data_IF_926997176017
#
_entry.id   IF_926997176017
#
_cell.length_a   1.000
_cell.length_b   1.000
_cell.length_c   1.000
_cell.angle_alpha   90.00
_cell.angle_beta   90.00
_cell.angle_gamma   90.00
#
_symmetry.space_group_name_H-M   'P 1'
#
loop_
_entity.id
_entity.type
_entity.pdbx_description
1 polymer ?
#
# COMPACT_ATOMS: atom_id res chain seq x y z
N UNK A 1 -3.00 -5.04 23.92
CA UNK A 1 -4.84 -4.79 23.49
C UNK A 1 -4.41 -3.44 22.81
N UNK A 2 -4.20 -3.59 21.16
CA UNK A 2 -4.26 -2.33 20.74
C UNK A 2 -5.61 -1.78 20.83
N UNK A 3 -6.41 -0.62 20.93
CA UNK A 3 -7.56 -0.24 21.41
C UNK A 3 -7.78 0.51 20.13
N UNK A 4 -7.61 0.79 18.94
CA UNK A 4 -8.14 1.22 17.68
C UNK A 4 -7.69 0.04 16.40
N UNK A 5 -8.62 -0.75 16.31
CA UNK A 5 -8.60 -1.52 14.92
C UNK A 5 -9.36 -0.46 13.98
N UNK A 6 -8.97 0.59 13.14
CA UNK A 6 -9.65 1.09 12.42
C UNK A 6 -10.25 0.27 11.21
N UNK A 7 -10.69 0.64 10.46
CA UNK A 7 -11.95 -0.34 9.36
C UNK A 7 -12.01 0.91 8.01
N UNK A 8 -11.79 0.08 7.00
CA UNK A 8 -12.06 0.96 5.96
C UNK A 8 -13.47 0.92 4.80
N UNK A 9 -13.52 2.38 5.17
CA UNK A 9 -14.97 2.66 4.35
C UNK A 9 -14.80 2.22 2.82
N UNK A 10 -16.02 2.24 2.57
CA UNK A 10 -16.09 1.60 1.40
C UNK A 10 -15.06 2.88 -0.04
N UNK A 11 -15.17 4.22 0.54
CA UNK A 11 -14.29 4.95 -0.39
C UNK A 11 -12.43 4.80 0.23
N UNK A 12 -12.65 4.12 1.37
CA UNK A 12 -10.73 3.69 1.47
C UNK A 12 -10.48 2.27 0.58
N UNK A 13 -11.66 1.45 0.56
CA UNK A 13 -11.15 0.14 -0.34
C UNK A 13 -11.08 0.41 -1.56
N UNK A 14 -11.39 1.59 -2.27
CA UNK A 14 -11.58 1.80 -3.61
C UNK A 14 -10.15 2.25 -3.51
N UNK A 15 -10.12 3.49 -2.76
CA UNK A 15 -8.53 4.08 -2.76
C UNK A 15 -7.50 2.90 -2.50
N UNK A 16 -7.61 2.05 -1.96
CA UNK A 16 -6.71 0.81 -1.98
C UNK A 16 -6.37 0.11 -2.77
N UNK A 17 -7.76 -0.38 -3.45
CA UNK A 17 -7.81 -1.32 -4.42
C UNK A 17 -7.00 -0.67 -5.79
N UNK A 18 -7.46 0.70 -6.06
CA UNK A 18 -7.02 1.81 -6.82
C UNK A 18 -5.48 1.95 -6.68
N UNK A 19 -5.04 1.72 -5.14
CA UNK A 19 -3.36 1.68 -5.38
C UNK A 19 -2.42 0.44 -5.67
N UNK A 20 -3.15 -0.75 -5.50
CA UNK A 20 -2.38 -1.99 -5.65
C UNK A 20 -2.71 -2.52 -7.07
N UNK A 21 -3.61 -1.59 -7.75
CA UNK A 21 -3.76 -1.51 -8.80
C UNK A 21 -2.44 -1.07 -9.59
N UNK A 22 -2.23 0.17 -9.19
CA UNK A 22 -1.16 0.56 -9.81
C UNK A 22 0.14 0.62 -9.67
N UNK A 23 0.37 -0.22 -7.54
CA UNK A 23 1.49 -1.10 -7.88
C UNK A 23 2.10 -1.89 -8.94
N UNK A 24 0.58 -2.86 -8.57
CA UNK A 24 0.92 -4.14 -9.87
C UNK A 24 1.58 -3.63 -11.27
N UNK A 25 0.70 -2.18 -11.72
CA UNK A 25 1.20 -1.87 -13.40
C UNK A 25 2.37 -1.37 -13.00
N UNK A 26 2.79 -0.28 -12.43
CA UNK A 26 4.24 0.04 -12.20
C UNK A 26 5.26 -0.86 -12.18
N UNK A 27 5.11 -1.89 -11.35
CA UNK A 27 5.82 -3.08 -11.34
C UNK A 27 6.40 -3.47 -12.56
N UNK A 28 5.47 -3.77 -13.08
CA UNK A 28 5.75 -3.88 -14.95
C UNK A 28 6.38 -3.29 -15.51
N UNK A 29 5.77 -1.88 -15.50
CA UNK A 29 6.56 -1.37 -16.48
C UNK A 29 8.45 -0.98 -15.89
N UNK A 30 8.47 -1.02 -14.91
CA UNK A 30 9.28 -1.05 -13.92
C UNK A 30 10.85 -2.30 -14.23
N UNK A 31 9.83 -3.18 -14.75
CA UNK A 31 10.73 -4.67 -14.77
C UNK A 31 10.75 -4.72 -16.50
N UNK A 32 9.69 -4.07 -17.22
CA UNK A 32 9.54 -4.12 -18.81
C UNK A 32 10.60 -3.38 -19.31
N UNK A 33 10.98 -1.88 -18.27
CA UNK A 33 12.09 -1.14 -18.81
C UNK A 33 13.20 -0.84 -17.87
N UNK A 34 13.14 -0.68 -16.76
CA UNK A 34 14.29 -0.27 -15.74
C UNK A 34 15.39 -1.18 -15.91
N UNK A 35 15.60 -2.53 -16.40
CA UNK A 35 16.56 -3.77 -16.15
C UNK A 35 16.45 -4.03 -14.80
N UNK A 36 15.87 -3.57 -13.97
CA UNK A 36 15.35 -3.97 -12.74
C UNK A 36 14.94 -5.58 -12.64
N UNK A 37 16.11 -6.42 -12.32
CA UNK A 37 15.38 -8.05 -11.98
C UNK A 37 15.57 -8.55 -10.94
N UNK A 38 15.22 -7.42 -9.61
CA UNK A 38 15.31 -8.11 -8.59
C UNK A 38 13.91 -7.14 -7.80
N UNK A 39 13.20 -8.79 -7.30
CA UNK A 39 11.54 -8.51 -7.19
C UNK A 39 11.33 -8.94 -5.95
N UNK A 40 12.28 -9.52 -5.14
CA UNK A 40 11.96 -10.28 -3.83
C UNK A 40 10.63 -9.21 -3.14
N UNK A 41 10.68 -8.12 -2.95
CA UNK A 41 9.47 -7.87 -2.63
C UNK A 41 7.98 -7.84 -3.46
N UNK A 42 6.85 -7.78 -1.87
CA UNK A 42 5.76 -8.62 -2.17
C UNK A 42 4.67 -7.14 -2.83
N UNK A 43 3.97 -7.45 -3.69
CA UNK A 43 2.82 -6.22 -3.76
C UNK A 43 1.85 -5.98 -2.38
N UNK A 44 1.49 -5.42 -1.79
CA UNK A 44 0.99 -5.34 -0.46
C UNK A 44 -0.83 -5.98 -0.78
N UNK A 45 -0.98 -6.60 0.11
CA UNK A 45 -2.40 -6.97 0.48
C UNK A 45 -2.94 -5.53 0.97
N UNK A 46 -4.53 -5.66 0.72
CA UNK A 46 -5.52 -4.59 1.70
C UNK A 46 -5.53 -4.93 3.08
N UNK A 47 -5.15 -6.03 3.62
CA UNK A 47 -5.32 -6.70 5.14
C UNK A 47 -3.81 -6.17 5.69
N UNK A 48 -2.82 -6.37 4.79
CA UNK A 48 -1.21 -5.86 5.39
C UNK A 48 -1.22 -4.13 5.41
N UNK A 49 -1.94 -3.35 4.70
CA UNK A 49 -2.32 -1.74 4.65
C UNK A 49 -2.83 -1.26 5.58
N UNK A 50 -4.33 -2.37 5.76
CA UNK A 50 -5.06 -2.00 7.03
C UNK A 50 -4.12 -2.59 8.44
N UNK A 51 -3.29 -3.41 8.80
CA UNK A 51 -2.64 -4.16 9.87
C UNK A 51 -1.55 -2.80 9.73
N UNK A 52 -0.77 -2.19 8.96
CA UNK A 52 0.60 -1.27 9.51
C UNK A 52 -0.42 0.10 9.65
N UNK A 53 -1.48 0.67 9.31
CA UNK A 53 -2.18 1.26 9.79
C UNK A 53 -2.44 1.67 11.11
N UNK A 54 -2.94 -0.08 11.61
CA UNK A 54 -3.30 -0.27 12.84
C UNK A 54 -1.81 -0.40 13.91
N UNK A 55 -0.99 -0.11 13.38
CA UNK A 55 0.07 -0.34 14.10
C UNK A 55 0.88 0.61 14.63
N UNK A 56 0.24 2.13 14.29
CA UNK A 56 0.72 2.99 15.15
C UNK A 56 2.18 3.33 15.02
N UNK A 57 3.15 2.61 14.13
CA UNK A 57 4.29 3.27 13.41
C UNK A 57 3.82 4.08 12.29
N UNK A 58 4.19 5.72 12.03
CA UNK A 58 4.01 6.45 11.78
C UNK A 58 4.34 5.86 10.18
N UNK A 59 3.06 5.55 9.77
CA UNK A 59 3.19 4.99 8.37
C UNK A 59 3.81 5.93 7.05
N UNK A 60 4.38 6.35 7.15
CA UNK A 60 5.33 6.98 5.82
C UNK A 60 5.70 5.67 5.01
N UNK A 61 5.11 4.42 4.82
CA UNK A 61 5.46 3.18 4.43
C UNK A 61 5.33 3.71 2.90
N UNK A 62 6.42 3.97 2.09
CA UNK A 62 6.77 3.25 1.16
C UNK A 62 6.58 1.88 0.73
N UNK A 63 5.16 1.81 0.66
CA UNK A 63 4.91 0.27 -0.39
C UNK A 63 5.74 -0.03 -1.80
N UNK A 64 6.58 -1.32 -1.14
CA UNK A 64 7.63 -2.05 -1.91
C UNK A 64 6.77 -2.15 -3.33
N UNK A 65 7.26 -1.26 -4.81
CA UNK A 65 6.63 -1.69 -5.90
C UNK A 65 7.53 -2.92 -6.74
N UNK A 66 8.80 -2.75 -6.32
CA UNK A 66 10.20 -3.19 -6.27
C UNK A 66 11.33 -3.09 -4.90
N UNK A 67 12.39 -3.54 -5.18
CA UNK A 67 13.38 -3.61 -3.93
C UNK A 67 13.88 -2.42 -4.50
N UNK A 68 13.64 -1.85 -5.37
CA UNK A 68 14.18 -0.40 -5.93
C UNK A 68 13.61 0.47 -5.68
N UNK A 69 12.21 0.42 -5.69
CA UNK A 69 10.94 1.62 -6.21
C UNK A 69 10.22 0.86 -5.20
N UNK A 70 9.18 2.14 -4.63
CA UNK A 70 8.30 2.53 -3.42
C UNK A 70 7.05 3.59 -4.00
N UNK A 71 6.18 2.94 -3.55
CA UNK A 71 4.93 3.98 -3.49
C UNK A 71 3.88 4.51 -2.66
N UNK A 72 3.78 5.43 -2.14
CA UNK A 72 2.65 5.83 -0.97
C UNK A 72 1.32 6.29 -1.45
N UNK A 73 0.23 5.76 -0.87
CA UNK A 73 -0.47 5.88 -0.10
C UNK A 73 -1.41 6.80 0.38
N UNK A 74 -2.15 7.55 -0.11
CA UNK A 74 -2.87 8.97 1.21
C UNK A 74 -4.36 8.72 1.50
N UNK A 75 -4.22 8.27 2.74
CA UNK A 75 -5.20 7.78 3.47
C UNK A 75 -5.61 8.68 4.43
N UNK A 76 -7.00 9.17 5.00
CA UNK A 76 -7.53 10.88 6.11
C UNK A 76 -8.74 9.15 6.83
N UNK A 77 -8.30 10.18 7.55
CA UNK A 77 -9.37 9.11 8.79
C UNK A 77 -10.42 10.22 8.62
N UNK A 78 -11.53 9.00 8.63
CA UNK A 78 -13.02 9.89 8.40
C UNK A 78 -13.64 9.96 7.04
N UNK A 79 -12.32 10.02 6.27
CA UNK A 79 -13.08 9.90 4.76
C UNK A 79 -12.45 8.36 4.12
N UNK A 80 -11.42 7.49 4.29
CA UNK A 80 -10.84 6.35 3.96
C UNK A 80 -10.93 5.42 5.05
N UNK A 81 -10.53 5.44 6.18
CA UNK A 81 -10.82 5.09 7.51
C UNK A 81 -11.84 5.30 8.88
N UNK A 82 -12.51 4.92 9.81
CA UNK A 82 -12.80 5.00 10.48
C UNK A 82 -12.09 4.24 11.95
#
# INVERSE_FOLDING_TARGET
MNEHEFELTEEGKREVQSFITECKTKRNEVLDNAGDTIKHTTIPTQKEILNDLNSQEDVDECWGVTDNYGMKIFLEYGIHFI
#
